data_IF_914381498174
#
_entry.id   IF_914381498174
#
_cell.length_a   1.000
_cell.length_b   1.000
_cell.length_c   1.000
_cell.angle_alpha   90.00
_cell.angle_beta   90.00
_cell.angle_gamma   90.00
#
_symmetry.space_group_name_H-M   'P 1'
#
loop_
_entity.id
_entity.type
_entity.pdbx_description
1 polymer ?
#
# COMPACT_ATOMS: atom_id res chain seq x y z
N UNK A 1 9.53 13.24 17.28
CA UNK A 1 10.41 12.61 18.08
C UNK A 1 8.98 11.68 18.91
N UNK A 2 7.79 11.51 17.94
CA UNK A 2 6.97 10.92 18.25
C UNK A 2 6.65 9.40 17.74
N UNK A 3 7.92 8.69 17.07
CA UNK A 3 7.27 7.56 16.41
C UNK A 3 7.96 6.07 17.42
N UNK A 4 8.71 6.50 17.75
CA UNK A 4 9.37 5.35 18.60
C UNK A 4 8.60 4.64 19.87
N UNK A 5 7.51 5.20 20.38
CA UNK A 5 6.50 4.97 21.16
C UNK A 5 5.97 3.76 20.78
N UNK A 6 5.41 3.15 19.69
CA UNK A 6 4.87 2.37 19.34
C UNK A 6 4.85 0.75 19.02
N UNK A 7 6.27 0.82 19.66
CA UNK A 7 7.41 -0.50 19.44
C UNK A 7 7.81 -1.12 20.51
N UNK A 8 7.40 -0.96 21.69
CA UNK A 8 7.42 -1.70 23.36
C UNK A 8 6.30 -1.42 24.25
N UNK A 9 5.76 -2.79 24.38
CA UNK A 9 4.58 -2.70 25.60
C UNK A 9 4.91 -3.48 26.52
N UNK A 10 5.54 -2.85 27.82
CA UNK A 10 5.91 -3.22 29.12
C UNK A 10 4.69 -2.31 30.21
N UNK A 11 3.64 -3.65 30.56
CA UNK A 11 3.43 -3.11 31.59
C UNK A 11 3.93 -2.68 33.01
N UNK A 12 3.28 -2.07 34.30
CA UNK A 12 2.56 -3.09 35.36
C UNK A 12 1.36 -2.91 36.02
N UNK A 13 0.62 -3.83 36.31
CA UNK A 13 -0.18 -3.42 37.19
C UNK A 13 -1.88 -3.29 37.29
N UNK A 14 -2.18 -4.74 37.32
CA UNK A 14 -3.41 -5.16 38.77
C UNK A 14 -4.96 -3.86 38.93
N UNK A 15 -5.49 -4.29 38.49
CA UNK A 15 -7.29 -3.97 39.74
C UNK A 15 -8.38 -4.78 38.51
N UNK A 16 -8.50 -5.51 39.29
CA UNK A 16 -9.58 -6.73 39.24
C UNK A 16 -11.10 -5.97 39.41
N UNK A 17 -11.66 -5.97 38.61
CA UNK A 17 -13.24 -5.39 38.27
C UNK A 17 -13.78 -6.83 37.86
N UNK A 18 -14.67 -7.96 38.28
CA UNK A 18 -15.82 -8.64 37.48
C UNK A 18 -16.61 -8.01 37.19
N UNK A 19 -16.59 -7.94 35.72
CA UNK A 19 -18.07 -7.50 34.64
C UNK A 19 -18.27 -8.50 33.59
N UNK A 20 -19.18 -8.98 33.68
CA UNK A 20 -19.45 -9.94 32.92
C UNK A 20 -18.95 -9.79 31.56
N UNK A 21 -18.50 -11.01 31.48
CA UNK A 21 -17.53 -11.29 29.82
C UNK A 21 -18.89 -10.73 28.66
N UNK A 22 -18.72 -10.06 28.12
CA UNK A 22 -19.46 -10.12 27.03
C UNK A 22 -19.52 -11.48 25.85
N UNK A 23 -20.78 -11.94 25.59
CA UNK A 23 -20.46 -13.20 24.91
C UNK A 23 -19.70 -13.19 23.72
N UNK A 24 -18.48 -13.93 23.40
CA UNK A 24 -17.78 -14.24 21.92
C UNK A 24 -18.87 -14.12 20.70
N UNK A 25 -18.34 -13.52 19.93
CA UNK A 25 -19.23 -13.41 18.33
C UNK A 25 -19.07 -14.54 17.83
N UNK A 26 -20.45 -14.96 17.30
CA UNK A 26 -20.10 -15.98 16.77
C UNK A 26 -20.13 -16.56 15.63
N UNK A 27 -18.59 -17.03 15.98
CA UNK A 27 -18.19 -17.67 14.75
C UNK A 27 -19.00 -18.69 14.29
N UNK A 28 -19.77 -18.42 12.87
CA UNK A 28 -20.11 -19.43 12.40
C UNK A 28 -19.10 -20.72 11.81
N UNK A 29 -19.41 -21.99 12.31
CA UNK A 29 -18.90 -22.74 11.82
C UNK A 29 -17.79 -23.19 10.35
N UNK A 30 -16.96 -23.81 10.30
CA UNK A 30 -16.37 -22.94 9.27
C UNK A 30 -16.75 -24.01 7.72
N UNK A 31 -16.96 -25.28 8.24
CA UNK A 31 -17.43 -26.00 7.13
C UNK A 31 -18.88 -25.57 6.50
N UNK A 32 -19.49 -24.20 7.43
CA UNK A 32 -20.67 -23.81 6.85
C UNK A 32 -20.40 -22.94 5.82
N UNK A 33 -19.62 -21.88 6.54
CA UNK A 33 -18.45 -20.62 5.94
C UNK A 33 -18.22 -21.33 4.49
N UNK A 34 -17.83 -22.36 4.37
CA UNK A 34 -17.08 -23.31 3.11
C UNK A 34 -17.72 -23.48 1.94
N UNK A 35 -19.02 -24.01 2.74
CA UNK A 35 -20.22 -24.27 1.55
C UNK A 35 -20.98 -23.23 1.18
N UNK A 36 -21.44 -21.68 1.93
CA UNK A 36 -21.46 -20.59 1.31
C UNK A 36 -20.75 -19.93 0.25
N UNK A 37 -19.11 -20.25 0.63
CA UNK A 37 -18.53 -19.71 -0.15
C UNK A 37 -18.51 -20.28 -1.34
N UNK A 38 -18.95 -22.05 -1.25
CA UNK A 38 -18.96 -22.43 -2.67
C UNK A 38 -19.87 -22.43 -3.74
N UNK A 39 -20.89 -22.01 -2.93
CA UNK A 39 -22.49 -21.80 -3.50
C UNK A 39 -22.15 -20.59 -4.50
N UNK A 40 -21.54 -19.13 -3.97
CA UNK A 40 -21.29 -18.47 -4.51
C UNK A 40 -20.17 -18.14 -5.45
N UNK A 41 -19.02 -19.01 -5.17
CA UNK A 41 -17.94 -19.63 -6.26
C UNK A 41 -19.01 -20.21 -7.43
N UNK A 42 -19.82 -20.71 -7.53
CA UNK A 42 -20.26 -21.69 -8.33
C UNK A 42 -21.51 -20.87 -9.03
N UNK A 43 -22.14 -19.91 -8.52
CA UNK A 43 -22.74 -19.08 -9.29
C UNK A 43 -21.66 -17.66 -9.89
N UNK A 44 -20.71 -17.46 -9.63
CA UNK A 44 -19.62 -16.84 -10.37
C UNK A 44 -19.04 -17.15 -11.63
N UNK A 45 -18.61 -18.64 -11.27
CA UNK A 45 -17.53 -19.39 -12.49
C UNK A 45 -18.66 -19.62 -13.38
N UNK A 46 -19.84 -20.06 -13.21
CA UNK A 46 -20.81 -20.17 -14.09
C UNK A 46 -20.82 -18.83 -15.20
N UNK A 47 -20.74 -18.01 -14.51
CA UNK A 47 -20.52 -16.98 -15.70
C UNK A 47 -19.36 -16.41 -16.20
N UNK A 48 -18.48 -16.67 -15.32
CA UNK A 48 -16.95 -16.54 -15.65
C UNK A 48 -16.39 -17.24 -17.05
N UNK A 49 -17.43 -18.86 -16.94
CA UNK A 49 -17.35 -19.54 -17.98
C UNK A 49 -18.21 -19.32 -19.08
N UNK A 50 -19.01 -18.13 -19.18
CA UNK A 50 -19.43 -17.70 -20.40
C UNK A 50 -19.09 -16.78 -21.23
N UNK A 51 -18.24 -17.24 -22.50
CA UNK A 51 -17.33 -17.03 -23.77
C UNK A 51 -18.12 -15.55 -24.30
N UNK A 52 -19.14 -14.85 -24.18
CA UNK A 52 -19.77 -14.58 -25.10
C UNK A 52 -19.27 -12.30 -23.95
N UNK A 53 -18.41 -11.81 -24.53
CA UNK A 53 -18.55 -10.28 -24.35
C UNK A 53 -19.37 -9.71 -23.82
N UNK A 54 -20.97 -9.95 -24.14
CA UNK A 54 -22.20 -9.43 -24.02
C UNK A 54 -22.70 -9.59 -22.78
N UNK A 55 -22.38 -10.21 -21.96
CA UNK A 55 -23.41 -10.65 -20.32
C UNK A 55 -23.70 -8.95 -20.49
N UNK A 56 -25.13 -9.18 -19.39
CA UNK A 56 -25.96 -8.35 -19.49
C UNK A 56 -25.32 -7.46 -18.24
N UNK A 57 -25.94 -6.11 -18.28
CA UNK A 57 -25.46 -5.57 -17.10
C UNK A 57 -25.92 -6.23 -15.01
N UNK A 58 -26.88 -7.03 -15.44
CA UNK A 58 -27.13 -8.17 -14.41
C UNK A 58 -26.13 -8.58 -13.93
N UNK A 59 -25.65 -9.71 -15.28
CA UNK A 59 -24.61 -10.36 -14.97
C UNK A 59 -23.15 -9.69 -14.38
N UNK A 60 -22.70 -8.62 -14.41
CA UNK A 60 -22.23 -7.68 -13.93
C UNK A 60 -21.79 -7.37 -12.92
N UNK A 61 -23.26 -7.18 -11.86
CA UNK A 61 -23.71 -6.71 -10.79
C UNK A 61 -23.67 -7.95 -9.72
N UNK A 62 -24.10 -9.34 -10.22
CA UNK A 62 -24.72 -10.71 -9.91
C UNK A 62 -23.25 -10.86 -9.57
N UNK A 63 -21.65 -10.75 -10.36
CA UNK A 63 -20.27 -11.23 -10.37
C UNK A 63 -20.31 -10.28 -9.14
N UNK A 64 -20.60 -8.88 -9.11
CA UNK A 64 -19.59 -8.33 -7.85
C UNK A 64 -19.96 -8.36 -6.74
N UNK A 65 -21.83 -9.11 -6.40
CA UNK A 65 -21.99 -8.92 -5.24
C UNK A 65 -21.66 -10.19 -4.79
N UNK A 66 -21.59 -11.48 -5.33
CA UNK A 66 -21.37 -12.70 -5.52
C UNK A 66 -19.65 -12.69 -4.51
N UNK A 67 -18.76 -11.73 -4.94
CA UNK A 67 -17.67 -11.65 -5.18
C UNK A 67 -17.36 -10.77 -3.69
N UNK A 68 -18.00 -10.14 -3.50
CA UNK A 68 -17.93 -9.20 -2.21
C UNK A 68 -18.08 -10.08 -1.03
N UNK A 69 -19.43 -11.14 -1.15
CA UNK A 69 -19.81 -12.16 -0.40
C UNK A 69 -19.02 -13.24 0.03
N UNK A 70 -18.44 -13.60 -1.18
CA UNK A 70 -17.13 -14.67 -1.09
C UNK A 70 -16.16 -14.37 -0.35
N UNK A 71 -15.29 -12.84 -0.75
CA UNK A 71 -14.13 -12.08 -0.13
C UNK A 71 -14.50 -12.16 1.36
N UNK A 72 -15.40 -11.40 1.86
CA UNK A 72 -15.80 -11.33 3.41
C UNK A 72 -15.55 -12.42 4.21
N UNK A 73 -16.22 -13.36 3.76
CA UNK A 73 -15.97 -15.17 4.04
C UNK A 73 -14.11 -15.17 4.27
N UNK A 74 -13.79 -14.71 3.32
CA UNK A 74 -12.05 -15.38 3.22
C UNK A 74 -11.45 -13.85 4.63
N UNK A 75 -11.98 -12.87 4.37
CA UNK A 75 -11.28 -12.52 5.37
C UNK A 75 -11.43 -12.58 6.76
N UNK A 76 -12.91 -12.75 6.95
CA UNK A 76 -13.35 -13.65 8.26
C UNK A 76 -12.32 -14.80 8.94
N UNK A 77 -12.24 -15.83 7.61
CA UNK A 77 -11.06 -17.02 7.80
C UNK A 77 -10.18 -16.90 8.93
N UNK A 78 -10.30 -18.21 10.11
CA UNK A 78 -8.76 -18.08 10.64
C UNK A 78 -8.40 -19.31 10.37
N UNK A 79 -6.86 -19.62 10.57
CA UNK A 79 -6.12 -20.65 10.05
C UNK A 79 -7.14 -22.17 10.72
N UNK A 80 -6.60 -23.12 9.48
CA UNK A 80 -7.12 -24.06 10.39
C UNK A 80 -6.43 -24.66 11.63
N UNK A 81 -6.96 -25.50 12.26
CA UNK A 81 -7.00 -25.96 13.58
C UNK A 81 -5.47 -27.09 13.32
N UNK A 82 -4.36 -27.17 13.84
CA UNK A 82 -3.19 -27.55 13.66
C UNK A 82 -3.95 -29.09 14.62
N UNK A 83 -4.32 -30.33 13.77
CA UNK A 83 -4.14 -31.66 14.99
C UNK A 83 -3.91 -31.86 15.83
N UNK A 84 -2.42 -31.78 15.97
CA UNK A 84 -1.85 -32.09 17.04
C UNK A 84 -0.74 -30.44 17.50
N UNK A 85 -0.18 -30.19 18.60
CA UNK A 85 -0.19 -28.91 19.00
C UNK A 85 1.79 -28.66 18.76
N UNK A 86 1.94 -29.19 17.35
CA UNK A 86 3.34 -28.93 16.92
C UNK A 86 3.40 -27.29 16.57
N UNK A 87 4.84 -27.17 16.90
CA UNK A 87 5.24 -25.23 16.65
C UNK A 87 5.54 -25.18 15.10
N UNK A 88 4.67 -25.53 14.24
CA UNK A 88 4.51 -25.62 12.73
C UNK A 88 3.60 -24.39 11.98
N UNK A 89 4.07 -24.00 10.72
CA UNK A 89 3.03 -22.98 10.07
C UNK A 89 2.09 -23.21 9.90
N UNK A 90 0.89 -22.52 10.86
CA UNK A 90 -0.66 -23.59 10.94
C UNK A 90 -1.11 -23.52 9.43
N UNK A 91 -2.08 -24.56 9.42
CA UNK A 91 -2.42 -24.93 8.15
C UNK A 91 -3.81 -23.75 7.65
N UNK A 92 -3.67 -23.89 6.07
CA UNK A 92 -4.70 -22.88 5.23
C UNK A 92 -6.13 -23.04 5.95
N UNK A 93 -6.55 -22.37 6.31
CA UNK A 93 -7.97 -22.39 6.39
C UNK A 93 -8.67 -23.25 4.99
N UNK A 94 -10.37 -23.62 5.12
CA UNK A 94 -10.94 -24.59 3.76
C UNK A 94 -11.09 -23.49 2.87
N UNK A 95 -11.40 -22.05 3.09
CA UNK A 95 -11.42 -21.34 1.65
C UNK A 95 -10.32 -20.32 1.49
N UNK A 96 -9.66 -20.41 1.93
CA UNK A 96 -7.95 -20.06 1.57
C UNK A 96 -7.79 -20.89 0.43
N UNK A 97 -7.55 -22.47 1.18
CA UNK A 97 -7.44 -23.56 0.68
C UNK A 97 -8.10 -23.82 -0.79
N UNK A 98 -9.22 -23.38 -1.17
CA UNK A 98 -9.90 -23.60 -2.61
C UNK A 98 -9.56 -22.42 -2.91
N UNK A 99 -9.65 -20.89 -2.60
CA UNK A 99 -9.29 -20.25 -3.04
C UNK A 99 -7.69 -20.15 -4.08
N UNK A 100 -6.71 -20.74 -3.28
CA UNK A 100 -5.60 -20.85 -3.87
C UNK A 100 -5.63 -22.30 -5.28
N UNK A 101 -6.26 -23.48 -4.67
CA UNK A 101 -6.46 -24.42 -5.38
C UNK A 101 -7.09 -24.12 -6.83
N UNK A 102 -8.26 -23.37 -6.59
CA UNK A 102 -8.64 -22.99 -7.58
C UNK A 102 -8.23 -21.29 -8.60
N UNK A 103 -7.65 -21.12 -8.23
CA UNK A 103 -7.27 -19.71 -8.79
C UNK A 103 -7.78 -18.26 -8.72
N UNK A 104 -8.87 -18.66 -7.34
CA UNK A 104 -10.26 -17.81 -8.16
C UNK A 104 -10.15 -16.40 -8.39
N UNK A 105 -8.94 -15.63 -7.57
CA UNK A 105 -8.66 -14.15 -7.75
C UNK A 105 -7.91 -14.33 -8.92
N UNK A 106 -7.16 -15.19 -9.39
CA UNK A 106 -7.07 -14.76 -10.77
C UNK A 106 -8.01 -14.95 -12.11
N UNK A 107 -8.66 -15.77 -12.17
CA UNK A 107 -10.00 -15.92 -12.71
C UNK A 107 -10.79 -14.78 -13.05
N UNK A 108 -11.20 -14.05 -11.52
CA UNK A 108 -12.02 -12.88 -10.90
C UNK A 108 -11.23 -11.45 -11.89
N UNK A 109 -9.86 -11.31 -11.31
CA UNK A 109 -9.68 -10.63 -12.00
C UNK A 109 -9.32 -10.18 -13.75
N UNK A 110 -8.79 -11.66 -13.87
CA UNK A 110 -8.59 -11.53 -15.91
C UNK A 110 -10.45 -11.57 -16.33
N UNK A 111 -11.35 -11.58 -15.95
CA UNK A 111 -12.78 -11.50 -16.46
C UNK A 111 -13.18 -9.79 -16.46
N UNK A 112 -12.85 -9.56 -15.47
CA UNK A 112 -12.93 -7.71 -15.27
C UNK A 112 -12.21 -7.47 -15.98
N UNK A 113 -10.45 -7.62 -16.65
CA UNK A 113 -9.34 -7.09 -17.49
C UNK A 113 -9.90 -7.43 -18.59
N UNK A 114 -10.33 -8.78 -19.34
CA UNK A 114 -10.75 -9.17 -20.52
C UNK A 114 -12.50 -8.03 -20.75
N UNK A 115 -12.91 -7.42 -20.18
CA UNK A 115 -14.05 -6.69 -20.18
C UNK A 115 -13.48 -4.95 -20.57
N UNK A 116 -12.43 -4.86 -20.50
CA UNK A 116 -11.63 -3.38 -20.30
C UNK A 116 -11.39 -2.65 -19.17
N UNK A 117 -12.05 -3.46 -18.32
CA UNK A 117 -12.01 -3.07 -15.85
C UNK A 117 -12.30 -1.82 -16.43
N UNK A 118 -13.85 -1.03 -16.40
CA UNK A 118 -14.69 -0.29 -15.89
C UNK A 118 -14.04 0.21 -14.23
N UNK A 119 -14.05 1.76 -14.53
CA UNK A 119 -13.99 2.11 -13.32
C UNK A 119 -14.91 2.25 -11.92
N UNK A 120 -15.51 1.76 -12.08
CA UNK A 120 -16.69 0.92 -10.82
C UNK A 120 -15.71 -0.58 -10.54
N UNK A 121 -15.85 -1.52 -11.85
CA UNK A 121 -15.13 -2.52 -11.63
C UNK A 121 -13.94 -2.43 -11.06
N UNK A 122 -13.21 -1.55 -11.68
CA UNK A 122 -12.04 -1.12 -10.86
C UNK A 122 -11.55 -0.80 -8.93
N UNK A 123 -12.70 0.02 -9.06
CA UNK A 123 -13.04 0.55 -7.61
C UNK A 123 -12.88 -0.20 -6.73
N UNK A 124 -14.04 -1.21 -7.01
CA UNK A 124 -14.50 -2.21 -6.18
C UNK A 124 -13.52 -3.46 -6.20
N UNK A 125 -12.66 -4.16 -7.09
CA UNK A 125 -11.31 -4.66 -6.77
C UNK A 125 -10.22 -3.91 -6.19
N UNK A 126 -9.71 -2.97 -6.10
CA UNK A 126 -9.25 -2.26 -5.47
C UNK A 126 -9.42 -2.37 -3.74
N UNK A 127 -11.45 -2.20 -3.41
CA UNK A 127 -11.39 -1.95 -2.25
C UNK A 127 -11.46 -3.26 -1.45
N UNK A 128 -11.74 -4.24 -2.70
CA UNK A 128 -11.74 -5.42 -2.32
C UNK A 128 -10.53 -6.72 -1.86
N UNK A 129 -9.39 -5.63 -2.67
CA UNK A 129 -7.59 -6.55 -2.15
C UNK A 129 -7.56 -5.68 -1.04
N UNK A 130 -8.31 -4.06 -0.55
CA UNK A 130 -7.65 -3.51 0.45
C UNK A 130 -7.84 -4.16 1.69
N UNK A 131 -9.44 -4.76 1.76
CA UNK A 131 -10.13 -4.80 2.67
C UNK A 131 -9.20 -6.36 2.71
N UNK A 132 -9.02 -7.66 2.01
CA UNK A 132 -8.77 -8.77 2.18
C UNK A 132 -6.91 -8.51 2.64
N UNK A 133 -6.21 -7.39 2.30
CA UNK A 133 -4.60 -7.38 3.21
C UNK A 133 -4.66 -6.98 4.39
N UNK A 134 -5.82 -6.04 4.61
CA UNK A 134 -5.74 -5.46 5.94
C UNK A 134 -6.77 -6.04 7.19
N UNK A 135 -7.41 -6.86 6.64
CA UNK A 135 -8.67 -7.96 7.80
C UNK A 135 -8.26 -8.95 7.83
N UNK A 136 -7.86 -9.38 6.95
CA UNK A 136 -7.49 -11.22 6.65
C UNK A 136 -6.61 -11.41 8.28
N UNK A 137 -7.09 -12.88 8.51
CA UNK A 137 -6.52 -13.61 9.50
C UNK A 137 -5.29 -14.19 9.14
N UNK A 138 -4.96 -14.48 8.05
CA UNK A 138 -4.01 -15.44 7.53
C UNK A 138 -3.06 -14.32 6.65
N UNK A 139 -2.15 -14.84 6.39
CA UNK A 139 -1.15 -14.42 5.22
C UNK A 139 -1.24 -14.60 4.14
N UNK A 140 -2.65 -13.68 3.44
CA UNK A 140 -3.03 -13.89 2.18
C UNK A 140 -1.75 -13.45 1.08
N UNK A 141 -0.63 -12.88 1.46
CA UNK A 141 0.41 -12.03 0.76
C UNK A 141 1.21 -13.28 0.27
N UNK A 142 1.27 -14.55 1.29
CA UNK A 142 2.39 -15.01 0.95
C UNK A 142 2.22 -16.52 -0.14
N UNK A 143 0.59 -16.33 -0.45
CA UNK A 143 0.02 -17.32 -1.22
C UNK A 143 0.58 -16.40 -3.20
N UNK A 144 1.13 -16.94 -3.74
CA UNK A 144 0.99 -16.64 -5.58
C UNK A 144 -0.09 -16.23 -6.02
N UNK A 145 -1.15 -16.92 -5.31
CA UNK A 145 -2.86 -17.05 -5.97
C UNK A 145 -3.34 -15.89 -5.53
N UNK A 146 -2.47 -15.42 -4.70
CA UNK A 146 -3.29 -13.81 -4.18
C UNK A 146 -2.47 -12.80 -4.96
N UNK A 147 -1.13 -12.73 -4.64
CA UNK A 147 -0.37 -12.35 -4.89
C UNK A 147 -0.24 -11.94 -6.56
N UNK A 148 -0.45 -12.52 -7.07
CA UNK A 148 -0.03 -12.42 -8.87
C UNK A 148 -1.26 -11.86 -9.33
N UNK A 149 -2.85 -12.09 -9.16
CA UNK A 149 -3.95 -11.08 -9.51
C UNK A 149 -3.98 -9.65 -8.59
N UNK A 150 -3.31 -9.56 -7.26
CA UNK A 150 -3.51 -8.28 -7.12
C UNK A 150 -1.99 -7.75 -8.11
N UNK A 151 -0.82 -7.77 -8.25
CA UNK A 151 0.48 -7.05 -8.67
C UNK A 151 -0.25 -7.11 -10.31
N UNK A 152 -1.61 -8.08 -11.20
CA UNK A 152 -1.79 -7.78 -12.68
C UNK A 152 -3.03 -6.86 -12.22
N UNK A 153 -3.71 -6.37 -11.11
CA UNK A 153 -4.86 -5.32 -11.22
C UNK A 153 -3.69 -4.36 -10.72
N UNK A 154 -2.72 -4.05 -10.17
CA UNK A 154 -1.83 -2.70 -10.42
C UNK A 154 -1.05 -2.53 -11.58
N UNK A 155 -0.90 -3.37 -12.41
CA UNK A 155 0.19 -3.04 -13.79
C UNK A 155 -1.25 -2.97 -14.71
N UNK A 156 -2.42 -2.92 -14.32
CA UNK A 156 -3.92 -2.39 -15.72
C UNK A 156 -3.54 -0.71 -14.57
N UNK A 157 -3.12 -0.78 -13.61
CA UNK A 157 -3.82 0.65 -13.19
C UNK A 157 -2.66 1.65 -13.47
N UNK A 158 -1.17 0.79 -13.73
CA UNK A 158 -0.24 1.60 -14.47
C UNK A 158 0.17 1.83 -15.71
N UNK A 159 -0.81 1.38 -16.66
CA UNK A 159 -0.56 0.89 -18.11
C UNK A 159 -1.28 2.31 -18.37
N UNK A 160 -0.52 2.91 -19.66
CA UNK A 160 -0.93 4.37 -20.24
C UNK A 160 -2.31 4.28 -20.84
N UNK A 161 -2.90 3.25 -21.34
CA UNK A 161 -4.15 3.11 -22.00
C UNK A 161 -5.27 2.87 -21.05
N UNK A 162 -4.61 1.90 -20.10
CA UNK A 162 -6.16 2.00 -19.01
C UNK A 162 -6.10 2.61 -17.87
N UNK A 163 -4.84 2.76 -16.79
CA UNK A 163 -4.74 3.70 -16.22
C UNK A 163 -5.38 3.73 -14.81
N UNK A 164 -5.22 4.42 -13.70
CA UNK A 164 -6.07 4.87 -12.74
C UNK A 164 -7.24 6.20 -12.83
N UNK A 165 -8.18 5.95 -13.03
CA UNK A 165 -8.96 7.55 -12.71
C UNK A 165 -8.53 8.05 -11.45
N UNK A 166 -8.71 9.53 -11.56
CA UNK A 166 -8.23 10.29 -10.68
C UNK A 166 -9.23 10.19 -9.26
N UNK A 167 -10.45 9.97 -9.57
CA UNK A 167 -11.57 9.29 -8.12
C UNK A 167 -11.26 8.26 -7.70
N UNK A 168 -10.60 7.29 -7.92
CA UNK A 168 -9.70 6.37 -7.10
C UNK A 168 -8.15 6.35 -6.64
N UNK A 169 -8.15 7.51 -6.84
CA UNK A 169 -6.24 7.52 -6.43
C UNK A 169 -6.22 6.85 -5.14
N UNK A 170 -7.50 7.39 -4.18
CA UNK A 170 -7.14 7.34 -2.97
C UNK A 170 -6.91 5.62 -2.61
N UNK A 171 -8.14 4.66 -2.74
CA UNK A 171 -8.36 2.89 -3.15
C UNK A 171 -7.13 3.22 -3.57
N UNK A 172 -6.18 3.47 -4.20
CA UNK A 172 -5.15 2.85 -5.26
C UNK A 172 -3.29 2.88 -4.01
N UNK A 173 -3.58 4.51 -3.26
CA UNK A 173 -2.54 4.87 -2.54
C UNK A 173 -2.71 3.99 -1.36
N UNK A 174 -4.21 3.65 -0.85
CA UNK A 174 -4.63 3.07 0.70
C UNK A 174 -3.89 1.89 0.43
N UNK A 175 -4.44 0.99 -0.65
CA UNK A 175 -4.23 -0.87 -1.09
C UNK A 175 -2.25 -0.76 -1.13
N UNK A 176 -2.15 0.34 -1.91
CA UNK A 176 -0.60 0.12 -1.89
C UNK A 176 0.11 0.45 -0.40
N UNK A 177 -0.28 1.38 0.20
CA UNK A 177 0.34 1.63 1.70
C UNK A 177 0.34 0.21 2.50
N UNK A 178 -1.12 -0.39 2.74
CA UNK A 178 -1.54 -1.92 2.69
C UNK A 178 -0.25 -2.90 3.17
N UNK A 179 -0.24 -3.10 1.70
CA UNK A 179 0.89 -4.06 0.93
C UNK A 179 2.34 -3.68 1.19
N UNK A 180 2.73 -2.18 1.45
CA UNK A 180 4.12 -1.76 2.45
C UNK A 180 3.64 -1.95 3.51
N UNK A 181 3.13 -1.96 4.43
CA UNK A 181 3.05 -2.71 5.27
C UNK A 181 2.89 -4.10 5.96
N UNK A 182 2.47 -4.82 5.09
CA UNK A 182 2.43 -6.05 5.18
C UNK A 182 3.86 -6.45 4.66
N UNK A 183 4.67 -5.72 3.85
CA UNK A 183 6.11 -6.18 3.42
C UNK A 183 6.90 -6.02 4.14
N UNK A 184 6.43 -4.90 4.74
CA UNK A 184 7.51 -4.40 6.36
C UNK A 184 7.78 -4.88 7.55
N UNK A 185 6.25 -6.11 7.61
CA UNK A 185 5.98 -6.79 8.86
C UNK A 185 6.14 -8.36 9.06
N UNK A 186 5.96 -8.63 7.33
CA UNK A 186 6.54 -9.78 6.43
C UNK A 186 7.49 -9.78 6.02
N UNK A 187 8.87 -9.82 5.74
CA UNK A 187 10.02 -10.04 5.04
C UNK A 187 9.84 -10.91 3.54
N UNK A 188 9.05 -12.28 3.78
CA UNK A 188 8.97 -13.26 3.01
C UNK A 188 8.11 -12.62 1.88
N UNK A 189 7.18 -11.48 2.57
CA UNK A 189 5.95 -11.31 1.25
C UNK A 189 6.57 -10.24 0.20
N UNK A 190 8.00 -9.14 0.91
CA UNK A 190 9.32 -8.52 -0.03
C UNK A 190 9.92 -9.47 -0.88
N UNK A 191 10.21 -10.48 -0.59
CA UNK A 191 11.06 -11.73 -1.54
C UNK A 191 9.87 -12.02 -2.54
N UNK A 192 8.96 -12.50 -2.04
CA UNK A 192 8.20 -12.84 -3.30
C UNK A 192 7.97 -11.93 -4.50
N UNK A 193 7.74 -10.54 -3.76
CA UNK A 193 7.39 -9.50 -4.84
C UNK A 193 8.62 -9.18 -5.77
N UNK A 194 9.77 -9.54 -5.00
CA UNK A 194 11.03 -9.31 -6.18
C UNK A 194 10.79 -10.41 -6.78
N UNK A 195 10.50 -11.62 -6.71
CA UNK A 195 10.71 -12.49 -7.17
C UNK A 195 9.73 -12.39 -8.76
N UNK A 196 8.52 -12.20 -8.21
CA UNK A 196 7.38 -12.37 -9.13
C UNK A 196 7.51 -10.81 -10.35
N UNK A 197 8.55 -10.08 -10.16
CA UNK A 197 8.94 -9.52 -11.60
C UNK A 197 9.52 -10.14 -12.29
N UNK A 198 8.97 -10.24 -13.85
CA UNK A 198 9.27 -11.09 -14.81
C UNK A 198 10.74 -10.83 -15.11
N UNK A 199 11.37 -11.84 -15.24
CA UNK A 199 12.81 -11.99 -15.67
C UNK A 199 13.52 -11.42 -16.92
N UNK A 200 12.41 -10.85 -17.57
CA UNK A 200 12.87 -10.43 -18.99
C UNK A 200 13.31 -9.27 -19.22
N UNK A 201 13.22 -8.26 -18.26
CA UNK A 201 13.86 -6.88 -18.18
C UNK A 201 14.65 -6.83 -16.92
N UNK A 202 15.55 -6.45 -17.12
CA UNK A 202 16.70 -6.05 -15.77
C UNK A 202 16.15 -5.28 -14.63
N UNK A 203 15.39 -4.65 -14.85
CA UNK A 203 14.96 -4.28 -13.68
C UNK A 203 13.97 -4.83 -12.84
N UNK A 204 14.43 -5.21 -11.92
CA UNK A 204 13.20 -5.65 -11.04
C UNK A 204 11.92 -4.52 -10.65
N UNK A 205 11.20 -4.48 -11.13
CA UNK A 205 9.81 -3.43 -11.23
C UNK A 205 8.90 -4.00 -9.84
N UNK A 206 9.99 -2.88 -8.87
CA UNK A 206 8.82 -2.71 -7.86
C UNK A 206 7.54 -1.99 -8.47
N UNK A 207 6.52 -2.65 -8.51
CA UNK A 207 5.29 -1.77 -9.53
C UNK A 207 4.92 -0.90 -8.21
N UNK A 208 4.62 -1.51 -7.22
CA UNK A 208 4.38 -0.79 -5.66
C UNK A 208 5.23 0.50 -5.51
N UNK A 209 5.98 0.88 -5.78
CA UNK A 209 7.16 1.73 -5.44
C UNK A 209 6.92 2.69 -6.86
N UNK A 210 7.16 2.43 -7.83
CA UNK A 210 6.59 3.21 -9.27
C UNK A 210 5.46 3.83 -9.05
N UNK A 211 3.84 3.56 -8.79
CA UNK A 211 2.58 4.28 -8.51
C UNK A 211 2.73 4.44 -7.32
N UNK A 212 3.46 4.97 -6.21
CA UNK A 212 3.66 5.78 -5.32
C UNK A 212 4.28 6.76 -5.53
N UNK A 213 5.22 6.95 -6.39
CA UNK A 213 6.08 7.98 -6.61
C UNK A 213 5.20 9.41 -7.29
N UNK A 214 4.09 8.93 -8.16
CA UNK A 214 4.47 10.37 -8.20
C UNK A 214 3.08 10.93 -7.14
N UNK A 215 2.50 10.78 -6.26
CA UNK A 215 1.86 11.07 -5.32
C UNK A 215 2.94 11.43 -3.86
N UNK A 216 3.87 11.71 -4.00
CA UNK A 216 4.99 11.51 -2.91
C UNK A 216 4.66 13.72 -2.32
N UNK A 217 4.96 14.65 -3.79
CA UNK A 217 4.76 15.80 -3.72
C UNK A 217 3.01 16.03 -3.76
N UNK A 218 2.08 15.31 -3.83
CA UNK A 218 0.85 15.97 -3.16
C UNK A 218 0.77 16.26 -2.02
N UNK A 219 -0.31 17.00 -1.78
CA UNK A 219 -1.08 17.70 -0.56
C UNK A 219 -1.97 16.84 0.09
N UNK A 220 -2.63 16.94 1.50
CA UNK A 220 -3.44 16.07 1.90
C UNK A 220 -3.05 14.83 2.31
N UNK A 221 -4.02 14.22 2.70
CA UNK A 221 -4.00 12.81 3.48
C UNK A 221 -3.47 11.92 2.13
N UNK A 222 -3.69 11.76 1.00
CA UNK A 222 -3.33 11.04 -0.26
C UNK A 222 -1.75 11.29 -0.53
N UNK A 223 -0.86 12.32 -0.46
CA UNK A 223 0.55 12.61 -0.09
C UNK A 223 0.97 12.19 1.01
N UNK A 224 0.56 12.26 1.90
CA UNK A 224 1.39 11.52 3.71
C UNK A 224 0.96 10.34 3.23
N UNK A 225 -0.22 9.60 2.96
CA UNK A 225 -0.12 8.03 2.97
C UNK A 225 1.18 7.26 1.66
N UNK A 226 1.49 8.43 0.83
CA UNK A 226 2.50 7.83 -0.46
C UNK A 226 3.90 7.78 0.52
N UNK A 227 4.15 9.13 1.33
CA UNK A 227 5.08 9.20 2.03
C UNK A 227 5.05 8.16 3.10
N UNK A 228 4.19 8.20 3.80
CA UNK A 228 4.48 6.68 4.68
C UNK A 228 4.34 5.50 3.97
N UNK A 229 4.24 5.26 3.28
CA UNK A 229 4.50 4.00 2.17
C UNK A 229 5.82 4.11 1.86
N UNK A 230 6.21 4.79 1.26
CA UNK A 230 7.32 4.89 0.54
C UNK A 230 8.68 4.82 1.89
N UNK A 231 8.16 5.52 3.25
CA UNK A 231 9.49 5.25 4.07
C UNK A 231 9.49 3.56 4.66
N UNK A 232 8.05 2.98 4.44
CA UNK A 232 8.52 1.52 4.53
C UNK A 232 9.33 1.24 3.96
N UNK A 233 9.23 1.15 2.40
CA UNK A 233 10.11 0.68 1.38
C UNK A 233 11.82 0.79 1.99
N UNK A 234 11.80 2.34 2.01
CA UNK A 234 12.92 2.97 2.65
C UNK A 234 13.47 1.89 3.90
N UNK A 235 12.86 1.83 4.88
CA UNK A 235 13.36 1.51 5.93
C UNK A 235 13.72 -0.41 5.57
N UNK A 236 12.74 -1.02 4.91
CA UNK A 236 13.09 -2.54 4.38
C UNK A 236 14.20 -2.28 3.58
N UNK A 237 14.79 -1.42 2.93
CA UNK A 237 16.01 -1.24 2.05
C UNK A 237 17.15 -1.64 3.11
N UNK A 238 16.96 -0.98 4.33
CA UNK A 238 18.17 -1.33 5.16
C UNK A 238 18.59 -2.37 5.25
N UNK A 239 18.13 -3.30 5.42
CA UNK A 239 18.06 -4.94 5.38
C UNK A 239 17.86 -5.36 4.26
N UNK A 240 18.04 -5.23 2.71
CA UNK A 240 17.89 -5.94 1.91
C UNK A 240 18.15 -5.57 0.93
N UNK A 241 19.42 -5.34 0.49
CA UNK A 241 20.34 -4.86 -0.42
C UNK A 241 20.01 -4.87 -2.42
N UNK A 242 18.90 -6.15 -2.12
CA UNK A 242 18.37 -5.67 -3.82
C UNK A 242 17.35 -4.73 -4.19
N UNK A 243 17.01 -4.04 -2.99
CA UNK A 243 15.72 -3.47 -2.73
C UNK A 243 16.20 -1.74 -2.60
N UNK A 244 17.49 -1.85 -2.19
CA UNK A 244 18.71 -0.42 -1.92
C UNK A 244 19.60 -0.43 -3.33
N UNK A 245 19.94 -1.38 -4.25
CA UNK A 245 20.11 -1.43 -5.47
C UNK A 245 19.02 -0.84 -5.93
N UNK A 246 17.91 -1.37 -6.20
CA UNK A 246 16.78 -0.97 -7.31
C UNK A 246 15.95 0.20 -7.30
N UNK A 247 16.46 0.85 -6.10
CA UNK A 247 15.64 2.33 -5.60
C UNK A 247 17.28 3.12 -6.22
N UNK A 248 18.74 2.84 -6.31
CA UNK A 248 19.32 3.54 -6.02
C UNK A 248 19.95 4.02 -7.75
N UNK A 249 19.75 3.11 -8.50
CA UNK A 249 20.10 2.57 -9.91
C UNK A 249 18.97 2.33 -10.64
N UNK A 250 18.26 1.90 -10.41
CA UNK A 250 16.86 1.35 -11.49
C UNK A 250 15.62 2.90 -10.88
N UNK A 251 15.84 3.44 -10.11
CA UNK A 251 15.00 4.00 -10.17
C UNK A 251 15.14 6.05 -10.32
N UNK A 252 14.38 6.53 -10.44
CA UNK A 252 14.18 7.80 -10.02
C UNK A 252 14.08 8.58 -9.06
N UNK A 253 13.83 7.80 -8.16
CA UNK A 253 13.36 8.55 -6.48
C UNK A 253 14.10 9.73 -6.41
N UNK A 254 15.77 9.33 -5.61
CA UNK A 254 16.24 10.38 -5.76
C UNK A 254 16.47 11.46 -5.76
N UNK A 255 16.60 11.29 -8.00
CA UNK A 255 16.08 12.84 -8.72
C UNK A 255 14.50 13.75 -8.06
N UNK A 256 14.02 12.80 -8.54
CA UNK A 256 12.11 13.20 -7.93
C UNK A 256 12.23 14.28 -6.93
N UNK A 257 12.94 13.03 -5.86
CA UNK A 257 12.51 14.17 -4.50
C UNK A 257 13.51 15.53 -5.03
N UNK A 258 14.88 15.70 -5.23
CA UNK A 258 15.68 16.81 -5.28
C UNK A 258 14.95 17.77 -5.89
N UNK A 259 14.27 17.47 -7.29
CA UNK A 259 13.96 18.37 -8.19
C UNK A 259 12.46 18.89 -7.64
N UNK A 260 11.89 18.05 -7.09
CA UNK A 260 10.29 18.56 -6.81
C UNK A 260 10.74 19.42 -5.23
N UNK A 261 11.53 18.99 -4.28
CA UNK A 261 12.02 20.08 -3.20
C UNK A 261 12.52 21.37 -3.68
N UNK A 262 13.00 21.52 -4.77
CA UNK A 262 13.27 22.43 -5.66
C UNK A 262 12.33 23.34 -5.75
N UNK A 263 11.40 22.84 -6.89
CA UNK A 263 10.16 23.30 -7.34
C UNK A 263 9.35 23.90 -6.55
N UNK A 264 9.25 23.15 -5.20
CA UNK A 264 8.39 23.80 -3.51
C UNK A 264 8.83 24.40 -3.13
N UNK A 265 10.22 24.77 -3.06
CA UNK A 265 10.79 25.62 -2.83
C UNK A 265 10.36 27.34 -3.49
N UNK A 266 10.50 27.30 -4.98
CA UNK A 266 10.47 28.08 -6.13
C UNK A 266 8.90 28.55 -5.85
N UNK A 267 7.98 27.95 -5.11
CA UNK A 267 6.70 27.89 -4.78
C UNK A 267 6.22 28.92 -4.02
N UNK A 268 7.29 29.37 -2.91
CA UNK A 268 6.99 29.61 -2.04
C UNK A 268 6.89 30.92 -2.02
N UNK A 269 6.00 31.33 -0.75
CA UNK A 269 5.44 32.80 -0.91
C UNK A 269 6.78 34.05 -0.63
N UNK A 270 6.81 34.76 -1.17
CA UNK A 270 7.77 35.80 -0.69
C UNK A 270 7.58 36.69 0.67
N UNK A 271 6.40 36.72 1.20
CA UNK A 271 6.29 37.12 2.68
C UNK A 271 5.24 36.26 3.45
N UNK A 272 5.67 36.09 4.88
CA UNK A 272 4.52 35.64 5.22
C UNK A 272 3.82 36.21 6.30
N UNK A 273 2.49 36.30 6.30
CA UNK A 273 1.86 37.86 7.06
C UNK A 273 1.97 37.16 8.26
N UNK A 274 2.44 38.10 9.38
CA UNK A 274 2.50 37.59 10.65
C UNK A 274 1.79 38.94 11.55
N UNK A 275 0.90 38.11 12.57
CA UNK A 275 0.20 38.89 13.32
C UNK A 275 0.72 38.63 14.84
N UNK A 276 1.67 39.76 15.33
CA UNK A 276 1.91 40.09 16.65
C UNK A 276 3.34 40.62 16.67
N UNK A 277 3.86 41.36 17.67
CA UNK A 277 5.14 42.29 17.80
C UNK A 277 6.08 41.13 18.32
N UNK A 278 6.06 39.94 18.83
CA UNK A 278 6.49 39.12 19.30
C UNK A 278 7.14 38.08 18.56
N UNK A 279 6.67 37.82 17.16
CA UNK A 279 7.17 36.96 16.21
C UNK A 279 9.03 37.24 15.99
N UNK A 280 9.59 36.07 16.58
CA UNK A 280 11.04 36.25 16.78
C UNK A 280 11.71 34.70 15.59
N UNK A 281 10.37 33.59 15.73
CA UNK A 281 10.94 32.38 14.64
C UNK A 281 9.20 32.22 14.05
N UNK A 282 10.13 31.17 13.27
CA UNK A 282 8.78 30.39 12.29
C UNK A 282 8.28 29.22 12.85
N UNK A 283 7.23 29.56 13.54
CA UNK A 283 6.39 28.06 14.31
C UNK A 283 5.43 27.62 13.44
N UNK A 284 5.36 26.25 13.84
CA UNK A 284 3.84 24.95 12.81
C UNK A 284 2.61 26.27 12.75
N UNK A 285 2.74 26.83 13.90
CA UNK A 285 1.40 27.69 13.94
C UNK A 285 1.83 28.73 12.98
N UNK A 286 2.12 29.01 12.56
CA UNK A 286 2.43 30.28 11.43
C UNK A 286 2.39 29.43 10.21
N UNK A 287 2.82 28.37 9.51
CA UNK A 287 3.17 28.28 8.49
C UNK A 287 1.94 26.92 7.78
N UNK A 288 1.04 26.41 9.48
CA UNK A 288 -0.23 25.39 8.78
C UNK A 288 -1.16 26.15 7.97
N UNK A 289 -1.54 27.36 8.05
CA UNK A 289 -2.66 28.20 7.17
C UNK A 289 -2.15 28.25 5.73
N UNK A 290 -0.32 28.31 5.44
CA UNK A 290 0.09 28.66 3.98
C UNK A 290 0.27 27.06 3.12
N UNK A 291 -0.71 26.71 2.55
CA UNK A 291 -0.42 25.25 1.69
C UNK A 291 0.81 24.92 1.32
N UNK A 292 1.22 26.12 0.48
CA UNK A 292 2.56 25.95 -0.02
C UNK A 292 4.15 25.57 0.57
N UNK A 293 3.93 26.12 1.66
CA UNK A 293 4.64 25.84 2.90
C UNK A 293 4.60 24.50 3.35
N UNK A 294 3.20 24.30 4.28
CA UNK A 294 3.17 22.72 4.31
C UNK A 294 3.42 21.78 3.62
N UNK A 295 3.13 22.06 1.97
CA UNK A 295 3.83 21.18 1.00
C UNK A 295 4.87 21.00 0.96
N UNK A 296 6.46 22.18 0.61
CA UNK A 296 7.86 22.17 1.28
C UNK A 296 7.95 21.69 2.56
N UNK A 297 7.38 21.30 3.55
CA UNK A 297 7.53 21.10 5.27
C UNK A 297 7.93 19.78 4.98
N UNK A 298 6.35 19.20 4.52
CA UNK A 298 6.52 17.76 4.34
C UNK A 298 7.34 16.93 3.39
N UNK A 299 7.73 17.86 2.45
CA UNK A 299 8.68 17.17 1.53
C UNK A 299 10.27 17.17 1.90
N UNK A 300 10.36 18.00 2.78
CA UNK A 300 11.76 18.57 3.52
C UNK A 300 12.24 17.27 4.81
N UNK A 301 10.88 17.31 5.35
CA UNK A 301 10.73 16.54 6.38
C UNK A 301 10.77 14.72 5.36
N UNK A 302 10.47 14.60 4.92
CA UNK A 302 10.21 13.50 4.30
C UNK A 302 11.67 12.94 4.02
N UNK A 303 12.27 13.78 3.01
CA UNK A 303 13.44 13.47 2.25
C UNK A 303 14.43 13.52 3.99
N UNK A 304 14.54 14.21 4.59
CA UNK A 304 15.31 13.96 5.99
C UNK A 304 14.81 13.00 6.73
N UNK A 305 13.60 12.11 6.73
CA UNK A 305 13.16 10.55 7.48
C UNK A 305 13.70 9.40 6.32
N UNK A 306 13.82 9.85 5.27
CA UNK A 306 14.67 8.58 3.75
C UNK A 306 15.87 8.86 4.62
N UNK A 307 16.57 10.03 4.55
CA UNK A 307 17.93 10.06 5.17
C UNK A 307 18.01 9.14 6.24
N UNK A 308 17.39 9.09 7.23
CA UNK A 308 17.50 8.54 8.56
C UNK A 308 17.57 6.98 8.40
N UNK A 309 16.36 6.42 7.92
CA UNK A 309 15.86 4.96 7.85
C UNK A 309 16.93 4.08 6.41
N UNK A 310 17.08 4.76 5.47
CA UNK A 310 17.33 4.34 4.25
C UNK A 310 18.88 3.48 4.61
N UNK A 311 19.13 2.44 2.81
CA UNK A 311 20.30 1.68 3.08
C UNK A 311 20.80 2.85 2.58
N UNK A 312 22.99 3.03 3.36
CA UNK A 312 23.62 3.66 2.82
C UNK A 312 23.91 3.85 1.70
N UNK A 313 23.38 3.83 0.43
CA UNK A 313 23.52 3.91 -1.11
C UNK A 313 22.80 4.32 -1.39
N UNK A 314 21.51 4.26 -0.89
CA UNK A 314 20.07 5.45 -1.38
C UNK A 314 20.34 6.69 -0.29
N UNK A 315 20.77 6.90 0.40
CA UNK A 315 21.06 7.52 1.74
C UNK A 315 22.31 8.90 0.96
N UNK A 316 23.41 8.39 0.44
CA UNK A 316 24.57 8.76 -0.11
C UNK A 316 24.05 9.37 -1.68
N UNK A 317 23.36 8.62 -2.22
CA UNK A 317 22.67 9.30 -3.57
C UNK A 317 21.72 10.37 -3.54
N UNK A 318 21.16 10.00 -2.63
CA UNK A 318 20.05 11.15 -2.09
C UNK A 318 20.80 12.48 -1.72
N UNK A 319 21.55 12.65 -0.81
CA UNK A 319 22.16 13.77 -0.45
C UNK A 319 22.97 14.56 -1.36
N UNK A 320 23.37 13.35 -2.22
CA UNK A 320 24.40 13.82 -3.26
C UNK A 320 23.59 14.95 -4.54
N UNK A 321 21.71 14.37 -4.36
CA UNK A 321 21.26 14.93 -5.28
C UNK A 321 20.42 16.35 -4.86
N UNK A 322 20.26 16.50 -3.16
CA UNK A 322 19.60 17.20 -2.84
C UNK A 322 20.79 18.42 -2.17
N UNK A 323 22.20 18.16 -2.38
CA UNK A 323 23.42 18.55 -2.07
C UNK A 323 23.61 19.96 -3.15
N UNK A 324 23.51 18.81 -4.51
CA UNK A 324 24.07 19.49 -5.97
C UNK A 324 22.52 19.92 -6.56
N UNK A 325 21.64 19.87 -6.53
CA UNK A 325 20.59 19.86 -6.88
C UNK A 325 19.28 20.99 -6.18
N UNK A 326 19.65 21.11 -4.82
CA UNK A 326 18.98 21.82 -4.25
C UNK A 326 19.52 22.47 -3.35
N UNK A 327 20.09 22.49 -2.51
CA UNK A 327 21.26 23.34 -1.40
C UNK A 327 22.23 24.62 -1.95
N UNK A 328 22.97 23.58 -2.91
CA UNK A 328 23.53 24.49 -3.54
C UNK A 328 23.35 25.87 -4.60
N UNK A 329 22.72 24.72 -5.57
CA UNK A 329 22.03 26.12 -6.77
C UNK A 329 20.93 26.54 -6.26
N UNK A 330 20.06 26.61 -5.06
CA UNK A 330 18.67 27.04 -4.89
C UNK A 330 18.54 27.92 -3.47
N UNK A 331 19.04 27.22 -2.66
CA UNK A 331 19.27 27.70 -1.32
C UNK A 331 20.58 28.66 -0.77
N UNK A 332 21.52 28.26 -1.08
CA UNK A 332 22.71 28.90 -1.73
C UNK A 332 22.20 30.24 -1.95
N UNK A 333 22.28 30.71 -3.27
CA UNK A 333 21.81 32.05 -3.81
C UNK A 333 20.91 32.83 -2.55
N UNK A 334 19.54 32.12 -2.35
CA UNK A 334 19.10 32.08 -1.22
C UNK A 334 19.17 33.22 -0.26
N UNK A 335 20.29 32.47 0.52
CA UNK A 335 20.54 33.01 1.76
C UNK A 335 21.44 33.89 1.82
N UNK A 336 22.30 34.02 0.79
CA UNK A 336 23.07 35.14 0.23
C UNK A 336 22.38 36.76 -0.37
N UNK A 337 21.16 36.69 0.07
CA UNK A 337 20.43 38.17 -0.45
C UNK A 337 19.50 38.49 0.76
#
# INVERSE_FOLDING_TARGET
MSWLSRLNPRGPGSRSSRSAAPSSPCTADPETCLMVFENHWRQVSWVLEQHEPSSSSDDLTAVRNHTDQMLCLLAEEKPAESPEGGAGVPPMGPILELVVTENILECLVQWHLRRGLDPDSQGALLKLFEMLIGQSQQPLLQHTAVLHPLLRLLGACADPELGCPSVLENSLVLLLNQVCVTMARQPVVLEMLFRAAPAQQGSTNLLIFSLLVPFIHRDGAIGQQARDALLLVMAASASHEAVARYIAENSYFCPVLATGLSALYSSLPRKIEVRGDDWHALRREDWMGVSSLVLFMNSLEFCNAVVQVAHPLVRCQLLDYLHNGFLVPVMGPALHK
#
